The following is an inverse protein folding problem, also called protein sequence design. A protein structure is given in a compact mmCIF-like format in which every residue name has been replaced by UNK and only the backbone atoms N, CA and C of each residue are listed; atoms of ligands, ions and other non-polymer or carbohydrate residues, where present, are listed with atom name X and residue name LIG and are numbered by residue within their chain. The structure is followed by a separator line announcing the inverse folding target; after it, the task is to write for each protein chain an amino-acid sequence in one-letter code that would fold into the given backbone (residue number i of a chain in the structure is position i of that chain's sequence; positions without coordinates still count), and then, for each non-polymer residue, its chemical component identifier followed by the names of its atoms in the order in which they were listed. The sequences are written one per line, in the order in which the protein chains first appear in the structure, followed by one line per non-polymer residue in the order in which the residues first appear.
data_IF_804613976357
#
_entry.id   IF_804613976357
#
_cell.length_a   1.000
_cell.length_b   1.000
_cell.length_c   1.000
_cell.angle_alpha   90.00
_cell.angle_beta   90.00
_cell.angle_gamma   90.00
#
_symmetry.space_group_name_H-M   'P 1'
#
loop_
_entity.id
_entity.type
_entity.pdbx_description
1 polymer ?
#
# COMPACT_ATOMS: atom_id res chain seq x y z
N UNK A 1 -18.06 6.53 -20.56
CA UNK A 1 -17.49 7.67 -19.40
C UNK A 1 -16.82 8.22 -20.21
N UNK A 2 -17.07 9.31 -20.01
CA UNK A 2 -16.10 10.54 -20.50
C UNK A 2 -15.17 11.36 -19.49
N UNK A 3 -14.20 10.71 -20.23
CA UNK A 3 -12.88 11.56 -19.14
C UNK A 3 -12.20 12.36 -19.45
N UNK A 4 -12.74 13.76 -18.92
CA UNK A 4 -12.01 14.80 -18.94
C UNK A 4 -11.33 15.80 -20.35
N UNK A 5 -12.01 16.90 -20.86
CA UNK A 5 -11.51 17.94 -21.39
C UNK A 5 -12.33 19.31 -20.65
N UNK A 6 -11.33 19.62 -19.54
CA UNK A 6 -11.79 20.77 -18.73
C UNK A 6 -10.56 21.65 -18.11
N UNK A 7 -10.33 22.74 -17.50
CA UNK A 7 -9.25 23.39 -16.77
C UNK A 7 -8.99 22.83 -15.42
N UNK A 8 -7.93 22.88 -15.36
CA UNK A 8 -7.86 21.93 -13.85
C UNK A 8 -8.65 22.29 -13.01
N UNK A 9 -8.95 22.11 -12.18
CA UNK A 9 -9.99 22.75 -11.39
C UNK A 9 -8.94 23.52 -10.09
N UNK A 10 -9.83 24.44 -10.04
CA UNK A 10 -9.29 25.57 -8.68
C UNK A 10 -8.87 24.97 -7.82
N UNK A 11 -9.29 23.93 -7.17
CA UNK A 11 -9.21 23.55 -5.99
C UNK A 11 -8.35 22.38 -5.71
N UNK A 12 -7.93 22.24 -6.69
CA UNK A 12 -6.95 21.04 -7.16
C UNK A 12 -5.60 21.25 -6.44
N UNK A 13 -5.00 20.44 -5.45
CA UNK A 13 -3.89 20.84 -4.64
C UNK A 13 -2.74 19.88 -4.73
N UNK A 14 -1.24 19.89 -4.96
CA UNK A 14 -0.98 18.61 -4.68
C UNK A 14 -0.17 18.43 -3.20
N UNK A 15 -0.91 17.10 -2.95
CA UNK A 15 -0.80 16.56 -1.45
C UNK A 15 0.30 15.57 -1.64
N UNK A 16 0.67 15.35 -0.16
CA UNK A 16 2.01 14.56 0.07
C UNK A 16 1.52 12.87 -0.19
N UNK A 17 2.49 12.00 -0.55
CA UNK A 17 1.47 10.25 -0.80
C UNK A 17 2.30 9.66 -0.32
N UNK A 18 2.21 8.50 -0.01
CA UNK A 18 2.81 7.43 0.78
C UNK A 18 3.00 6.69 -0.68
N UNK A 19 3.99 6.08 -0.61
CA UNK A 19 4.39 5.25 -0.92
C UNK A 19 5.13 3.83 -0.42
N UNK A 20 4.06 2.60 -0.79
CA UNK A 20 4.54 0.91 0.03
C UNK A 20 5.56 0.44 -0.86
N UNK A 21 6.36 -0.02 -0.35
CA UNK A 21 7.55 -0.83 -1.05
C UNK A 21 7.80 -1.81 -1.26
N UNK A 22 7.03 -2.21 0.20
CA UNK A 22 7.01 -3.91 0.25
C UNK A 22 6.02 -4.26 1.67
N UNK A 23 5.46 -5.42 1.45
CA UNK A 23 4.46 -6.35 2.51
C UNK A 23 5.85 -7.76 3.16
N UNK A 24 6.01 -7.65 4.07
CA UNK A 24 7.05 -8.84 4.03
C UNK A 24 6.61 -9.84 5.52
N UNK A 25 6.37 -11.12 5.13
CA UNK A 25 5.72 -12.19 6.64
C UNK A 25 7.20 -12.31 6.62
N UNK A 26 7.41 -11.35 8.41
CA UNK A 26 8.69 -12.45 9.31
C UNK A 26 8.48 -13.42 10.56
N UNK A 27 9.20 -13.61 11.14
CA UNK A 27 8.84 -14.32 12.37
C UNK A 27 8.03 -15.31 12.67
N UNK A 28 7.70 -16.09 11.75
CA UNK A 28 6.90 -17.57 11.85
C UNK A 28 6.45 -18.35 13.00
N UNK A 29 5.41 -18.24 13.65
CA UNK A 29 5.52 -19.38 14.41
C UNK A 29 5.79 -20.72 14.40
N UNK A 30 6.49 -21.19 15.16
CA UNK A 30 6.67 -23.08 14.91
C UNK A 30 5.93 -23.93 14.35
N UNK A 31 4.68 -23.59 14.60
CA UNK A 31 3.87 -24.43 13.89
C UNK A 31 3.48 -24.53 12.39
N UNK A 32 3.85 -23.14 11.64
CA UNK A 32 4.04 -22.56 10.57
C UNK A 32 5.23 -23.41 9.49
N UNK A 33 5.29 -23.55 8.73
CA UNK A 33 6.08 -24.16 8.02
C UNK A 33 6.27 -23.69 6.87
N UNK A 34 7.08 -23.41 5.99
CA UNK A 34 7.35 -23.07 4.64
C UNK A 34 7.21 -24.23 3.71
N UNK A 35 6.72 -23.76 2.37
CA UNK A 35 6.13 -22.69 1.75
C UNK A 35 4.64 -22.32 2.27
N UNK A 36 4.31 -21.02 2.52
CA UNK A 36 2.99 -20.56 2.80
C UNK A 36 2.58 -20.31 1.80
N UNK A 37 1.02 -20.89 1.55
CA UNK A 37 0.03 -20.60 0.22
C UNK A 37 -1.13 -19.79 1.31
N UNK A 38 -0.43 -18.19 0.69
CA UNK A 38 -1.20 -17.10 1.38
C UNK A 38 -2.14 -16.43 0.67
N UNK A 39 -3.65 -16.13 0.95
CA UNK A 39 -4.45 -15.41 0.63
C UNK A 39 -4.94 -14.25 1.72
N UNK A 40 -5.99 -13.88 0.75
CA UNK A 40 -6.91 -12.51 1.80
C UNK A 40 -6.64 -10.75 1.22
N UNK A 41 -6.60 -10.05 1.87
CA UNK A 41 -6.14 -8.56 1.11
C UNK A 41 -4.88 -8.16 2.39
N UNK A 42 -4.14 -7.39 1.84
CA UNK A 42 -3.86 -5.71 2.60
C UNK A 42 -4.50 -4.87 2.04
N UNK A 43 -5.21 -3.44 2.32
CA UNK A 43 -5.51 -2.45 1.60
C UNK A 43 -5.30 -1.56 2.94
N UNK A 44 -4.85 0.13 2.04
CA UNK A 44 -4.93 1.20 2.42
C UNK A 44 -6.05 2.13 2.51
N UNK A 45 -6.06 2.99 3.57
CA UNK A 45 -7.48 3.46 3.72
C UNK A 45 -6.88 5.15 3.72
N UNK A 46 -6.78 6.07 3.12
CA UNK A 46 -6.78 7.60 3.31
C UNK A 46 -8.52 8.03 3.47
N UNK A 47 -8.69 9.54 3.45
CA UNK A 47 -9.97 10.10 3.16
C UNK A 47 -10.56 10.87 2.09
N UNK A 48 -9.48 10.45 0.89
CA UNK A 48 -9.95 10.95 -0.13
C UNK A 48 -11.17 10.55 -0.68
N UNK A 49 -11.41 8.89 -0.31
CA UNK A 49 -12.68 8.46 -0.90
C UNK A 49 -13.34 7.39 0.24
N UNK A 50 -12.61 7.27 1.32
CA UNK A 50 -12.49 6.07 2.54
C UNK A 50 -12.91 4.71 2.05
N UNK A 51 -12.91 4.56 1.23
CA UNK A 51 -12.89 3.13 0.38
C UNK A 51 -10.98 1.91 0.34
N UNK A 52 -11.34 0.86 0.26
CA UNK A 52 -10.18 0.08 0.32
C UNK A 52 -9.48 0.37 -0.89
N UNK A 53 -7.79 0.80 -0.81
CA UNK A 53 -7.22 0.67 -1.77
C UNK A 53 -6.22 -0.42 -1.77
N UNK A 54 -6.72 -1.47 -2.22
CA UNK A 54 -5.72 -2.84 -1.97
C UNK A 54 -4.55 -2.91 -2.55
N UNK A 55 -3.75 -3.05 -1.81
CA UNK A 55 -1.98 -3.37 -2.05
C UNK A 55 -1.99 -4.66 -2.62
N UNK A 56 -2.75 -5.65 -2.15
CA UNK A 56 -2.76 -7.05 -2.38
C UNK A 56 -3.98 -8.10 -1.79
N UNK A 57 -4.09 -8.23 -2.88
CA UNK A 57 -5.95 -9.11 -2.83
C UNK A 57 -5.41 -10.36 -3.42
N UNK A 58 -5.75 -11.81 -2.60
CA UNK A 58 -5.88 -13.02 -3.47
C UNK A 58 -6.74 -13.73 -2.48
N UNK A 59 -8.12 -14.33 -3.31
CA UNK A 59 -8.20 -15.06 -2.98
C UNK A 59 -7.80 -16.60 -2.55
N UNK A 60 -8.99 -17.46 -2.09
CA UNK A 60 -8.53 -19.00 -1.58
C UNK A 60 -8.69 -19.57 -2.62
N UNK A 61 -8.44 -19.50 -3.37
CA UNK A 61 -8.31 -20.17 -5.43
C UNK A 61 -7.37 -19.75 -5.51
N UNK A 62 -7.12 -18.32 -5.90
CA UNK A 62 -5.45 -18.33 -6.34
C UNK A 62 -4.44 -17.35 -5.03
N UNK A 63 -4.06 -18.49 -4.35
CA UNK A 63 -2.98 -18.35 -3.60
C UNK A 63 -1.67 -17.79 -4.12
N UNK A 64 -1.00 -16.78 -2.81
CA UNK A 64 0.13 -16.74 -3.31
C UNK A 64 0.86 -17.41 -2.64
N UNK A 65 1.94 -18.00 -3.29
CA UNK A 65 3.00 -19.06 -2.75
C UNK A 65 4.46 -18.19 -1.88
N UNK A 66 4.07 -18.08 -1.00
CA UNK A 66 5.70 -17.47 0.17
C UNK A 66 6.51 -18.57 0.14
N UNK A 67 8.04 -17.92 0.29
CA UNK A 67 9.17 -18.94 0.78
C UNK A 67 9.39 -18.38 1.64
N UNK A 68 11.00 -19.49 2.37
CA UNK A 68 11.80 -18.80 3.16
C UNK A 68 12.37 -17.95 2.70
N UNK A 69 13.38 -17.55 1.46
CA UNK A 69 14.16 -17.18 0.41
C UNK A 69 12.99 -15.74 -0.07
N UNK A 70 11.93 -16.24 -0.35
CA UNK A 70 10.78 -15.18 -0.80
C UNK A 70 9.68 -14.73 -0.23
N UNK A 71 9.82 -14.11 1.24
CA UNK A 71 8.63 -14.17 2.09
C UNK A 71 7.83 -12.95 1.80
N UNK A 72 8.48 -12.18 0.96
CA UNK A 72 7.35 -10.92 0.55
C UNK A 72 5.95 -11.23 -0.36
N UNK A 73 5.24 -10.21 -0.42
CA UNK A 73 3.73 -10.55 -0.63
C UNK A 73 3.57 -9.45 -2.09
N UNK A 74 3.53 -10.10 -2.94
CA UNK A 74 3.47 -10.24 -4.62
C UNK A 74 2.48 -8.68 -4.39
N UNK A 75 2.75 -6.88 -4.02
CA UNK A 75 2.13 -6.02 -4.46
C UNK A 75 1.34 -5.87 -5.57
N UNK A 76 -0.08 -5.89 -5.83
CA UNK A 76 -0.83 -5.14 -6.93
C UNK A 76 -0.69 -3.95 -7.24
N UNK A 77 -0.08 -2.94 -6.34
CA UNK A 77 0.14 -1.79 -6.05
C UNK A 77 -1.10 -1.09 -5.67
N UNK A 78 -0.96 -0.15 -5.10
CA UNK A 78 -2.33 0.94 -5.05
C UNK A 78 -2.81 1.38 -6.20
N UNK A 79 -4.15 1.14 -6.49
CA UNK A 79 -4.47 1.42 -7.46
C UNK A 79 -5.17 2.69 -7.71
N UNK A 80 -4.80 3.80 -7.00
CA UNK A 80 -5.17 4.88 -6.39
C UNK A 80 -4.29 5.56 -5.66
N UNK A 81 -3.57 6.79 -5.87
CA UNK A 81 -2.86 7.42 -4.63
C UNK A 81 -3.05 7.38 -3.34
N UNK A 82 -2.04 7.29 -2.59
CA UNK A 82 -2.39 6.89 -0.85
C UNK A 82 -2.09 8.28 -0.44
N UNK A 83 -3.31 9.17 0.11
CA UNK A 83 -2.98 10.77 0.06
C UNK A 83 -2.89 10.95 1.37
N UNK A 84 -1.25 11.59 1.98
CA UNK A 84 -1.31 11.89 3.41
C UNK A 84 -2.01 13.39 3.56
N UNK A 85 -3.68 13.51 3.57
CA UNK A 85 -4.07 14.71 4.28
C UNK A 85 -4.54 14.09 5.54
N UNK A 86 -4.91 12.92 6.28
CA UNK A 86 -5.73 12.40 7.00
C UNK A 86 -4.80 11.45 7.80
N UNK A 87 -5.34 10.95 8.83
CA UNK A 87 -4.35 9.08 9.33
C UNK A 87 -4.82 8.15 8.23
N UNK A 88 -3.78 8.16 7.88
CA UNK A 88 -3.60 6.71 6.96
C UNK A 88 -4.02 5.57 7.55
N UNK A 89 -4.28 4.10 7.65
CA UNK A 89 -4.32 3.27 7.97
C UNK A 89 -4.29 2.04 7.23
N UNK A 90 -3.84 1.40 7.09
CA UNK A 90 -3.73 -0.25 6.29
C UNK A 90 -3.87 -0.75 7.25
N UNK A 91 -4.84 -1.82 6.49
CA UNK A 91 -5.67 -2.74 7.38
C UNK A 91 -5.38 -4.06 6.37
N UNK A 92 -5.10 -5.02 6.96
CA UNK A 92 -5.05 -6.46 6.74
C UNK A 92 -5.70 -7.89 7.26
N UNK A 93 -5.86 -8.52 6.59
CA UNK A 93 -6.11 -9.86 6.67
C UNK A 93 -5.73 -11.20 6.00
N UNK A 94 -4.97 -11.60 6.30
CA UNK A 94 -4.34 -12.79 5.67
C UNK A 94 -3.99 -14.11 6.15
N UNK A 95 -4.35 -15.09 5.55
CA UNK A 95 -4.82 -16.36 6.06
C UNK A 95 -4.11 -17.53 5.02
N UNK A 96 -3.65 -18.84 5.73
CA UNK A 96 -2.86 -19.91 5.06
C UNK A 96 -3.90 -20.76 4.66
N UNK A 97 -4.21 -21.53 3.80
CA UNK A 97 -4.54 -22.39 2.85
C UNK A 97 -4.18 -23.59 3.88
N UNK A 98 -5.53 -24.05 3.88
CA UNK A 98 -5.63 -25.48 4.43
C UNK A 98 -5.08 -26.84 3.83
N UNK A 99 -3.60 -27.86 3.86
CA UNK A 99 -3.41 -28.78 2.76
C UNK A 99 -4.54 -30.00 2.75
N UNK A 100 -5.71 -29.86 3.77
CA UNK A 100 -6.74 -30.62 3.86
C UNK A 100 -8.35 -30.32 3.67
N UNK A 101 -8.45 -29.24 4.20
CA UNK A 101 -10.01 -28.39 3.50
C UNK A 101 -9.43 -26.95 3.84
N UNK A 102 -10.31 -26.60 2.34
CA UNK A 102 -10.39 -25.03 2.29
C UNK A 102 -11.70 -24.11 3.52
N UNK A 103 -12.32 -24.81 3.62
CA UNK A 103 -13.05 -24.45 5.21
C UNK A 103 -11.99 -24.58 6.36
N UNK A 104 -10.93 -24.96 6.30
CA UNK A 104 -10.15 -24.47 7.75
C UNK A 104 -8.91 -23.87 7.21
N UNK A 105 -8.77 -22.80 6.54
CA UNK A 105 -7.88 -22.18 6.17
C UNK A 105 -7.59 -21.36 7.40
N UNK A 106 -6.54 -21.26 7.94
CA UNK A 106 -5.89 -20.93 9.41
C UNK A 106 -5.71 -18.92 8.98
N UNK A 107 -5.94 -18.44 9.97
CA UNK A 107 -5.42 -17.45 9.60
C UNK A 107 -4.44 -16.98 10.36
N UNK A 108 -3.54 -15.92 9.19
CA UNK A 108 -2.10 -16.07 9.61
C UNK A 108 -1.82 -14.83 10.42
N UNK A 109 -2.18 -13.69 10.09
CA UNK A 109 -2.39 -12.06 10.27
C UNK A 109 -3.45 -11.35 10.41
N UNK A 110 -3.82 -10.64 11.23
CA UNK A 110 -5.11 -10.03 11.26
C UNK A 110 -4.97 -8.37 12.16
N UNK A 111 -4.95 -7.26 11.32
CA UNK A 111 -4.61 -6.22 12.09
C UNK A 111 -4.55 -4.85 11.23
N UNK A 112 -4.31 -3.61 11.64
CA UNK A 112 -4.34 -2.53 11.49
C UNK A 112 -3.38 -1.77 11.99
N UNK A 113 -2.48 -1.14 10.75
CA UNK A 113 -1.51 -0.34 11.05
C UNK A 113 -1.82 1.37 11.33
N UNK A 114 -1.87 2.10 11.86
CA UNK A 114 -1.79 3.63 11.31
C UNK A 114 -0.37 4.34 11.35
N UNK A 115 -0.08 4.99 10.23
CA UNK A 115 0.71 5.50 10.10
C UNK A 115 0.50 6.56 10.83
N UNK A 116 2.64 6.68 11.29
CA UNK A 116 2.38 7.33 12.12
C UNK A 116 2.18 8.79 11.63
N UNK A 117 2.11 9.46 10.38
CA UNK A 117 2.29 10.74 10.10
C UNK A 117 3.59 11.65 9.75
N UNK A 118 4.51 10.45 9.77
CA UNK A 118 6.19 10.96 9.28
C UNK A 118 6.25 11.88 8.28
N UNK A 119 5.85 13.15 7.80
CA UNK A 119 5.97 13.90 6.96
C UNK A 119 7.42 14.24 6.29
N UNK A 120 8.01 13.87 7.06
CA UNK A 120 10.27 14.78 7.00
C UNK A 120 10.74 13.33 6.46
N UNK A 121 10.05 12.38 6.73
CA UNK A 121 11.33 11.61 6.16
C UNK A 121 11.53 10.93 5.05
N UNK A 122 12.75 11.27 4.76
CA UNK A 122 13.48 11.25 3.58
C UNK A 122 14.03 10.41 2.96
N UNK A 123 13.76 8.53 3.58
CA UNK A 123 14.09 7.11 3.56
C UNK A 123 12.69 6.33 3.45
N UNK A 124 13.22 5.45 3.56
CA UNK A 124 12.15 3.78 3.49
C UNK A 124 12.17 3.74 4.70
N UNK A 125 11.23 4.21 5.69
CA UNK A 125 10.77 3.59 6.96
C UNK A 125 10.51 2.11 6.73
N UNK A 126 10.94 1.02 7.99
CA UNK A 126 10.25 -0.10 8.25
C UNK A 126 9.75 -0.33 9.30
N UNK A 127 8.48 -1.13 9.80
CA UNK A 127 7.61 -1.09 10.43
C UNK A 127 6.90 -2.10 10.69
N UNK A 128 7.02 -2.84 12.16
CA UNK A 128 7.07 -4.48 12.29
C UNK A 128 5.50 -4.45 13.31
N UNK A 129 4.65 -5.08 12.42
CA UNK A 129 3.37 -5.69 13.30
C UNK A 129 3.34 -6.71 13.75
N UNK A 130 3.47 -7.37 15.00
CA UNK A 130 3.43 -8.15 15.95
C UNK A 130 1.55 -8.42 15.80
N UNK A 131 1.89 -9.78 15.15
CA UNK A 131 0.81 -10.79 14.76
C UNK A 131 0.75 -12.18 15.78
N UNK A 132 -0.33 -12.60 15.81
CA UNK A 132 -0.53 -13.85 16.71
C UNK A 132 0.81 -15.28 16.41
N UNK A 133 0.42 -15.23 14.84
CA UNK A 133 1.56 -16.26 14.71
C UNK A 133 2.79 -15.54 13.56
N UNK A 134 2.90 -14.39 13.24
CA UNK A 134 4.08 -13.86 12.68
C UNK A 134 3.97 -12.64 12.61
N UNK A 135 5.23 -12.04 12.40
CA UNK A 135 5.18 -10.01 12.13
C UNK A 135 4.99 -10.03 10.90
N UNK A 136 4.51 -9.10 10.49
CA UNK A 136 4.18 -8.18 9.52
C UNK A 136 5.22 -6.94 9.10
N UNK A 137 6.43 -7.00 8.50
CA UNK A 137 7.01 -5.96 8.36
C UNK A 137 6.34 -4.87 6.85
N UNK A 138 6.23 -3.95 7.43
CA UNK A 138 5.67 -2.98 6.03
C UNK A 138 6.79 -1.76 5.67
N UNK A 139 7.29 -1.64 4.57
CA UNK A 139 8.50 -0.68 4.02
C UNK A 139 7.65 0.57 3.60
N UNK A 140 7.46 1.38 3.42
CA UNK A 140 7.04 2.64 3.24
C UNK A 140 8.15 3.53 3.13
N UNK A 141 7.71 5.17 2.49
CA UNK A 141 8.41 6.29 2.82
C UNK A 141 7.37 7.02 1.90
N UNK A 142 6.84 8.20 2.84
CA UNK A 142 6.26 9.75 2.39
C UNK A 142 7.21 10.53 1.10
N UNK A 143 6.12 10.24 -0.35
CA UNK A 143 6.61 11.20 -1.45
C UNK A 143 5.92 12.50 -1.46
N UNK A 144 7.07 13.08 -1.53
CA UNK A 144 6.64 14.83 -1.61
C UNK A 144 6.39 14.93 -3.02
N UNK A 145 5.68 15.87 -3.50
CA UNK A 145 6.09 16.48 -4.66
C UNK A 145 7.06 17.54 -4.62
N UNK A 146 7.99 17.44 -5.14
CA UNK A 146 9.23 17.95 -5.57
C UNK A 146 8.36 19.18 -5.90
N UNK A 147 8.42 20.65 -5.64
CA UNK A 147 8.09 21.96 -5.97
C UNK A 147 8.57 21.92 -6.97
N UNK A 148 7.92 22.02 -8.18
CA UNK A 148 8.33 22.57 -9.46
C UNK A 148 8.81 24.07 -9.24
N UNK A 149 10.12 24.85 -8.92
CA UNK A 149 9.97 26.01 -9.48
C UNK A 149 9.04 26.75 -10.43
N UNK A 150 8.16 27.67 -10.06
CA UNK A 150 7.22 27.95 -11.15
C UNK A 150 8.04 28.72 -12.23
N UNK A 151 7.54 27.37 -13.67
CA UNK A 151 8.16 28.16 -14.90
C UNK A 151 7.58 29.69 -15.18
N UNK A 152 8.44 30.60 -14.76
CA UNK A 152 8.53 31.96 -15.19
C UNK A 152 8.22 31.60 -16.54
N UNK A 153 6.78 32.26 -16.98
CA UNK A 153 5.80 32.44 -18.00
C UNK A 153 6.14 33.48 -18.70
N UNK A 154 8.12 34.14 -19.03
CA UNK A 154 7.94 35.27 -19.12
C UNK A 154 7.42 35.37 -20.90
N UNK A 155 6.83 36.31 -20.60
CA UNK A 155 5.87 36.36 -21.68
C UNK A 155 6.70 37.41 -22.90
N UNK A 156 6.59 36.92 -23.88
CA UNK A 156 7.18 37.50 -25.22
C UNK A 156 6.13 37.21 -26.60
N UNK A 157 5.50 37.95 -27.04
CA UNK A 157 4.64 38.07 -28.20
C UNK A 157 5.44 37.39 -29.43
N UNK A 158 4.35 36.58 -29.91
CA UNK A 158 4.85 36.41 -30.91
C UNK A 158 3.88 37.16 -32.00
N UNK A 159 4.41 37.91 -32.43
CA UNK A 159 3.87 39.07 -33.83
C UNK A 159 4.11 38.09 -34.40
N UNK A 160 2.94 37.51 -35.36
CA UNK A 160 2.91 37.31 -37.04
C UNK A 160 3.59 37.54 -37.71
N UNK A 161 4.22 37.33 -38.82
CA UNK A 161 4.23 38.19 -39.70
C UNK A 161 6.08 37.54 -40.38
#
# INVERSE_FOLDING_TARGET
MRFTFGPIPSYARPHCTIQIFGIRVADLEDRLQWPLHVHGFVAARDTSDHNRNFLFNHTSDNCQVLTQQDPYLLLTGPSRAIVIIDPITIEFQLKVKSKMDPKEDEMLAFGIFNYPQTYLATHVIRSGILCDRCTIELAYAPWTPRSRRPLSVSGSSMVCG
#
